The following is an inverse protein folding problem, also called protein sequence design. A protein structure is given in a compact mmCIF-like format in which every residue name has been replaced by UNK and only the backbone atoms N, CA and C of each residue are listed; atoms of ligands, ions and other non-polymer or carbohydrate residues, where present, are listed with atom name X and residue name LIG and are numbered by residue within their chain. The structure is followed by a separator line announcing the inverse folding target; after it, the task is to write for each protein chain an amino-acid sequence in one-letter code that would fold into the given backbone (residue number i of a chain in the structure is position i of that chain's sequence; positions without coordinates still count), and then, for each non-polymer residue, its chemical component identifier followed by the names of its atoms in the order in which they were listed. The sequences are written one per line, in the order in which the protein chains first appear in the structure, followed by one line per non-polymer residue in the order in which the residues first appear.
data_IF_611952128262
#
_entry.id   IF_611952128262
#
_cell.length_a   1.000
_cell.length_b   1.000
_cell.length_c   1.000
_cell.angle_alpha   90.00
_cell.angle_beta   90.00
_cell.angle_gamma   90.00
#
_symmetry.space_group_name_H-M   'P 1'
#
loop_
_entity.id
_entity.type
_entity.pdbx_description
1 polymer ?
#
# COMPACT_ATOMS: atom_id res chain seq x y z
N UNK A 1 0.03 27.49 -0.06
CA UNK A 1 1.31 27.18 0.12
C UNK A 1 1.70 26.81 -1.18
N UNK A 2 2.75 27.12 -1.09
CA UNK A 2 3.69 26.91 -2.44
C UNK A 2 3.59 24.91 -2.53
N UNK A 3 4.45 24.06 -3.89
CA UNK A 3 4.42 23.46 -3.69
C UNK A 3 5.28 22.34 -3.03
N UNK A 4 6.47 23.10 -3.08
CA UNK A 4 7.79 22.36 -2.43
C UNK A 4 7.89 22.71 -1.02
N UNK A 5 6.98 24.05 -0.55
CA UNK A 5 6.98 23.84 1.02
C UNK A 5 5.55 23.06 1.25
N UNK A 6 4.68 22.51 0.85
CA UNK A 6 3.88 21.43 1.03
C UNK A 6 4.50 20.15 0.82
N UNK A 7 5.04 19.88 0.09
CA UNK A 7 5.83 18.53 -0.12
C UNK A 7 6.65 18.21 0.91
N UNK A 8 7.83 19.16 1.19
CA UNK A 8 8.54 19.47 2.71
C UNK A 8 8.09 19.48 3.43
N UNK A 9 6.84 19.24 3.84
CA UNK A 9 5.96 19.38 5.22
C UNK A 9 5.37 18.46 5.25
N UNK A 10 4.84 17.61 4.46
CA UNK A 10 4.57 16.34 3.90
C UNK A 10 5.65 14.87 4.89
N UNK A 11 6.64 15.38 3.63
CA UNK A 11 7.95 14.78 3.86
C UNK A 11 8.84 14.25 5.29
N UNK A 12 8.90 15.49 5.54
CA UNK A 12 9.32 16.00 7.14
C UNK A 12 8.24 15.17 8.34
N UNK A 13 7.16 15.05 7.38
CA UNK A 13 6.15 14.36 8.93
C UNK A 13 5.83 13.24 8.85
N UNK A 14 5.70 12.36 7.21
CA UNK A 14 5.49 11.39 7.03
C UNK A 14 6.68 10.27 6.94
N UNK A 15 8.15 10.28 6.60
CA UNK A 15 9.59 9.81 6.27
C UNK A 15 9.73 9.40 8.14
N UNK A 16 9.52 9.76 8.87
CA UNK A 16 10.44 10.02 10.14
C UNK A 16 9.29 9.26 11.37
N UNK A 17 9.56 8.70 12.53
CA UNK A 17 8.96 8.51 13.73
C UNK A 17 7.67 9.44 14.00
N UNK A 18 6.86 8.89 14.22
CA UNK A 18 6.21 10.00 14.97
C UNK A 18 6.25 11.20 15.92
N UNK A 19 6.37 12.52 15.69
CA UNK A 19 6.46 13.50 16.62
C UNK A 19 5.38 14.46 17.03
N UNK A 20 4.77 14.89 17.59
CA UNK A 20 3.75 15.29 18.28
C UNK A 20 3.76 16.76 17.40
N UNK A 21 4.71 17.71 17.41
CA UNK A 21 4.81 18.81 17.03
C UNK A 21 4.90 19.08 15.31
N UNK A 22 5.36 17.90 14.54
CA UNK A 22 5.38 17.66 13.64
C UNK A 22 4.36 17.39 13.27
N UNK A 23 3.29 16.70 13.80
CA UNK A 23 2.46 16.27 13.32
C UNK A 23 1.27 17.44 13.46
N UNK A 24 1.46 18.36 14.54
CA UNK A 24 0.55 18.95 14.52
C UNK A 24 0.88 20.07 13.77
N UNK A 25 2.07 20.53 13.33
CA UNK A 25 2.16 21.75 12.56
C UNK A 25 1.68 21.16 10.84
N UNK A 26 1.99 19.88 10.89
CA UNK A 26 0.76 19.26 9.34
C UNK A 26 -0.50 19.34 9.69
N UNK A 27 -0.70 19.16 10.50
CA UNK A 27 -2.45 19.56 10.69
C UNK A 27 -3.06 20.48 10.71
N UNK A 28 -2.37 21.35 11.41
CA UNK A 28 -2.67 23.01 11.18
C UNK A 28 -2.48 23.31 9.76
N UNK A 29 -1.41 22.89 8.63
CA UNK A 29 -1.56 23.44 7.38
C UNK A 29 -2.53 22.64 6.72
N UNK A 30 -2.42 21.33 6.94
CA UNK A 30 -3.81 20.43 6.54
C UNK A 30 -5.30 20.88 6.29
N UNK A 31 -5.44 21.89 7.99
CA UNK A 31 -7.08 22.41 7.83
C UNK A 31 -7.27 23.40 7.60
N UNK A 32 -6.25 24.54 7.61
CA UNK A 32 -6.15 26.27 7.38
C UNK A 32 -6.43 26.56 9.54
N UNK A 33 -7.51 26.16 9.42
CA UNK A 33 -8.39 26.66 10.69
C UNK A 33 -8.04 25.50 11.80
N UNK A 34 -7.50 25.64 12.48
CA UNK A 34 -7.54 24.14 13.68
C UNK A 34 -7.60 24.86 14.54
N UNK A 35 -8.75 24.74 15.29
CA UNK A 35 -9.42 25.61 17.01
C UNK A 35 -8.64 24.56 18.06
N UNK A 36 -7.44 25.51 18.77
CA UNK A 36 -6.85 24.33 19.86
C UNK A 36 -7.42 24.62 20.99
N UNK A 37 -8.26 25.88 20.89
CA UNK A 37 -8.36 26.09 22.43
C UNK A 37 -9.34 25.23 23.07
N UNK A 38 -10.04 24.21 21.75
CA UNK A 38 -10.84 22.89 21.98
C UNK A 38 -9.62 21.71 22.01
N UNK A 39 -8.71 22.26 22.34
CA UNK A 39 -7.77 21.07 23.08
C UNK A 39 -7.92 20.31 24.14
N UNK A 40 -7.16 19.17 24.56
CA UNK A 40 -7.17 18.69 25.52
C UNK A 40 -5.78 18.02 26.22
N UNK A 41 -5.23 17.66 27.31
CA UNK A 41 -4.20 16.55 27.41
C UNK A 41 -4.33 15.22 27.14
N UNK A 42 -3.41 15.13 28.02
CA UNK A 42 -3.03 13.14 27.38
C UNK A 42 -4.34 12.56 28.65
N UNK A 43 -5.20 11.84 28.01
CA UNK A 43 -6.03 10.76 28.55
C UNK A 43 -5.38 9.38 28.90
N UNK A 44 -5.13 9.08 29.95
CA UNK A 44 -4.77 7.73 30.52
C UNK A 44 -5.16 7.22 31.74
N UNK A 45 -5.13 5.43 31.20
CA UNK A 45 -5.34 4.93 33.02
C UNK A 45 -6.72 4.59 32.90
N UNK A 46 -7.28 5.08 33.79
CA UNK A 46 -8.76 4.38 34.24
C UNK A 46 -9.44 5.39 33.56
N UNK A 47 -9.22 6.34 32.61
CA UNK A 47 -10.17 7.55 32.09
C UNK A 47 -10.54 6.57 30.53
N UNK A 48 -9.25 5.45 30.24
CA UNK A 48 -9.66 4.77 29.29
C UNK A 48 -10.67 3.61 29.44
N UNK A 49 -11.89 3.51 28.45
CA UNK A 49 -13.08 2.46 28.78
C UNK A 49 -12.27 1.17 28.88
N UNK A 50 -12.68 0.43 29.63
CA UNK A 50 -12.08 -1.05 29.74
C UNK A 50 -11.45 -2.25 28.36
N UNK A 51 -12.59 -1.91 27.61
CA UNK A 51 -12.73 -2.62 26.32
C UNK A 51 -11.38 -2.24 25.56
N UNK A 52 -10.59 -0.86 25.63
CA UNK A 52 -9.77 -0.01 25.03
C UNK A 52 -8.40 -0.71 25.44
N UNK A 53 -8.08 -0.31 27.11
CA UNK A 53 -7.08 -0.04 27.89
C UNK A 53 -6.45 -1.23 27.55
N UNK A 54 -6.61 -2.43 27.08
CA UNK A 54 -5.32 -3.55 26.14
C UNK A 54 -4.84 -3.24 25.23
N UNK A 55 -5.54 -2.05 24.19
CA UNK A 55 -4.75 -1.77 23.07
C UNK A 55 -4.40 -0.12 23.11
N UNK A 56 -4.78 0.81 24.26
CA UNK A 56 -4.63 2.47 23.77
C UNK A 56 -4.10 2.32 25.71
N UNK A 57 -2.74 3.11 25.29
CA UNK A 57 -1.76 3.37 26.08
C UNK A 57 -2.65 4.97 26.88
N UNK A 58 -3.00 5.60 25.99
CA UNK A 58 -3.72 7.41 26.06
C UNK A 58 -3.62 7.80 24.75
N UNK A 59 -4.14 8.86 24.95
CA UNK A 59 -4.58 9.93 23.74
C UNK A 59 -5.15 11.17 23.89
N UNK A 60 -4.87 12.05 23.24
CA UNK A 60 -5.21 13.50 23.41
C UNK A 60 -5.86 14.03 21.71
N UNK A 61 -6.33 15.68 22.34
CA UNK A 61 -7.33 15.90 20.83
C UNK A 61 -5.98 17.37 20.95
N UNK A 62 -5.88 17.50 19.57
CA UNK A 62 -4.88 18.79 19.45
C UNK A 62 -6.05 19.95 18.89
N UNK A 63 -7.11 19.93 18.85
CA UNK A 63 -7.82 20.82 18.30
C UNK A 63 -9.33 20.22 17.95
N UNK A 64 -10.13 20.85 17.25
CA UNK A 64 -10.94 20.65 17.05
C UNK A 64 -11.51 21.70 15.37
N UNK A 65 -11.60 21.19 14.06
CA UNK A 65 -11.77 21.72 12.96
C UNK A 65 -13.54 21.72 12.54
N UNK A 66 -13.96 22.86 12.35
CA UNK A 66 -15.19 23.06 11.59
C UNK A 66 -15.23 23.49 10.10
N UNK A 67 -15.51 22.63 9.15
CA UNK A 67 -15.11 22.41 8.01
C UNK A 67 -16.28 23.84 7.44
N UNK A 68 -16.35 24.18 5.83
CA UNK A 68 -17.41 25.41 5.65
C UNK A 68 -19.03 24.55 5.63
N UNK A 69 -19.09 23.66 5.65
CA UNK A 69 -20.37 22.68 5.51
C UNK A 69 -20.72 22.47 6.86
N UNK A 70 -20.19 23.15 7.95
CA UNK A 70 -20.41 22.74 9.58
C UNK A 70 -20.17 21.55 10.18
N UNK A 71 -19.27 20.92 9.42
CA UNK A 71 -18.87 19.27 9.84
C UNK A 71 -17.57 19.73 10.63
N UNK A 72 -17.92 18.78 11.94
CA UNK A 72 -17.17 19.11 13.39
C UNK A 72 -16.05 17.75 13.25
N UNK A 73 -14.71 18.07 12.48
CA UNK A 73 -13.35 17.21 12.69
C UNK A 73 -12.31 17.13 13.63
N UNK A 74 -12.23 16.33 14.72
CA UNK A 74 -11.19 16.25 15.77
C UNK A 74 -10.34 15.85 15.25
N UNK A 75 -8.91 16.31 15.49
CA UNK A 75 -7.32 15.74 15.15
C UNK A 75 -7.05 15.18 16.61
N UNK A 76 -6.29 13.94 16.53
CA UNK A 76 -6.15 12.81 17.85
C UNK A 76 -4.89 12.93 17.72
N UNK A 77 -4.50 12.62 18.73
CA UNK A 77 -2.92 11.37 18.96
C UNK A 77 -3.27 10.59 19.40
N UNK A 78 -2.67 9.10 19.42
CA UNK A 78 -3.16 8.20 20.40
C UNK A 78 -2.10 7.48 20.17
N UNK A 79 -1.61 7.00 21.42
CA UNK A 79 -0.50 6.26 21.72
C UNK A 79 -1.19 4.84 22.12
N UNK A 80 -0.28 3.71 21.12
CA UNK A 80 -1.16 2.33 21.35
C UNK A 80 -0.40 1.43 22.54
N UNK A 81 -0.43 0.45 22.37
CA UNK A 81 0.51 -0.30 23.71
C UNK A 81 1.52 -1.24 23.14
N UNK A 82 0.96 -2.25 21.95
CA UNK A 82 1.77 -2.92 21.48
C UNK A 82 2.06 -3.04 20.07
N UNK A 83 3.45 -3.20 19.72
CA UNK A 83 3.91 -3.10 18.14
C UNK A 83 3.04 -3.46 16.76
N UNK A 84 2.57 -4.58 17.65
CA UNK A 84 1.88 -5.54 16.20
C UNK A 84 -0.01 -4.83 15.72
N UNK A 85 -0.11 -4.29 17.66
CA UNK A 85 -1.24 -3.49 16.82
C UNK A 85 -1.70 -2.37 15.94
N UNK A 86 -0.57 -1.52 15.39
CA UNK A 86 -0.66 -1.06 14.11
C UNK A 86 -1.27 -1.63 13.32
N UNK A 87 -0.76 -3.37 12.94
CA UNK A 87 -1.22 -3.58 11.79
C UNK A 87 -2.94 -4.49 12.29
N UNK A 88 -2.53 -5.63 13.40
CA UNK A 88 -3.88 -5.90 13.81
C UNK A 88 -4.73 -5.85 14.72
N UNK A 89 -4.94 -5.04 14.95
CA UNK A 89 -5.45 -4.28 15.87
C UNK A 89 -6.43 -2.60 14.93
N UNK A 90 -6.67 -2.99 13.89
CA UNK A 90 -7.19 -2.41 12.64
C UNK A 90 -8.77 -1.86 13.26
N UNK A 91 -10.12 -3.33 13.95
CA UNK A 91 -11.09 -3.08 14.25
C UNK A 91 -11.21 -2.36 15.69
N UNK A 92 -10.19 -2.26 16.42
CA UNK A 92 -9.92 -1.67 17.44
C UNK A 92 -9.91 -0.38 17.75
N UNK A 93 -8.93 0.30 16.62
CA UNK A 93 -8.58 1.35 16.29
C UNK A 93 -9.78 2.17 15.83
N UNK A 94 -10.59 1.43 14.60
CA UNK A 94 -11.69 2.05 14.36
C UNK A 94 -12.87 2.51 15.75
N UNK A 95 -12.71 1.31 16.26
CA UNK A 95 -14.00 1.13 17.43
C UNK A 95 -13.76 2.09 18.88
N UNK A 96 -12.31 2.57 18.82
CA UNK A 96 -12.04 3.64 19.44
C UNK A 96 -12.31 4.80 19.39
N UNK A 97 -12.00 5.10 17.92
CA UNK A 97 -12.49 6.77 17.88
C UNK A 97 -13.96 6.52 17.78
N UNK A 98 -14.47 5.83 16.84
CA UNK A 98 -15.90 5.58 16.49
C UNK A 98 -16.63 5.88 18.23
N UNK A 99 -16.14 5.24 18.64
CA UNK A 99 -16.57 5.64 20.28
C UNK A 99 -16.37 7.06 21.15
N UNK A 100 -15.14 7.45 20.86
CA UNK A 100 -14.82 8.89 21.06
C UNK A 100 -15.76 9.66 20.18
N UNK A 101 -15.87 9.63 19.05
CA UNK A 101 -16.60 10.58 18.43
C UNK A 101 -18.35 10.31 18.60
N UNK A 102 -18.30 9.26 19.19
CA UNK A 102 -19.89 9.02 19.60
C UNK A 102 -20.22 9.88 20.88
N UNK A 103 -19.37 10.06 22.12
CA UNK A 103 -19.03 11.21 23.09
C UNK A 103 -19.89 12.30 23.19
N UNK A 104 -20.22 12.93 24.34
CA UNK A 104 -21.57 14.02 24.65
C UNK A 104 -20.95 15.14 23.29
N UNK A 105 -20.39 15.61 22.98
CA UNK A 105 -19.96 16.64 21.76
C UNK A 105 -19.76 15.86 20.79
N UNK A 106 -20.52 15.24 19.71
CA UNK A 106 -20.57 14.28 19.01
C UNK A 106 -19.96 15.24 17.63
N UNK A 107 -18.96 14.41 17.07
CA UNK A 107 -18.37 15.15 15.43
C UNK A 107 -18.47 13.80 14.43
N UNK A 108 -18.63 14.63 13.17
CA UNK A 108 -18.50 13.79 11.82
C UNK A 108 -17.67 13.03 11.63
N UNK A 109 -16.41 13.36 12.30
CA UNK A 109 -15.55 12.50 12.19
C UNK A 109 -13.67 13.04 12.68
N UNK A 110 -12.58 12.20 12.69
CA UNK A 110 -11.67 12.24 12.90
C UNK A 110 -10.47 12.09 12.21
N UNK A 111 -9.92 12.97 12.37
CA UNK A 111 -7.90 13.36 11.70
C UNK A 111 -7.32 12.24 12.70
N UNK A 112 -6.82 11.08 13.09
CA UNK A 112 -5.66 10.23 14.36
C UNK A 112 -4.62 10.53 13.83
N UNK A 113 -3.59 10.26 14.43
CA UNK A 113 -2.61 9.82 14.24
C UNK A 113 -2.42 8.67 15.43
N UNK A 114 -2.24 7.66 14.70
CA UNK A 114 -1.55 6.13 15.94
C UNK A 114 -0.72 5.99 15.86
N UNK A 115 0.30 5.58 16.97
CA UNK A 115 1.54 5.74 17.15
C UNK A 115 1.88 4.47 18.55
N UNK A 116 3.31 4.21 18.16
CA UNK A 116 3.96 3.18 19.20
C UNK A 116 5.14 3.66 19.86
N UNK A 117 5.62 3.32 20.18
CA UNK A 117 7.58 3.40 21.05
C UNK A 117 8.43 2.73 19.88
N UNK A 118 7.35 1.46 19.19
CA UNK A 118 8.07 0.54 18.39
C UNK A 118 7.57 -0.08 17.64
N UNK A 119 7.14 -0.02 16.27
CA UNK A 119 8.15 -0.14 15.23
C UNK A 119 8.07 1.60 14.91
N UNK A 120 9.15 2.42 14.36
CA UNK A 120 9.41 3.41 14.22
C UNK A 120 8.04 4.40 13.09
N UNK A 121 7.27 3.36 12.57
CA UNK A 121 6.01 3.74 11.84
C UNK A 121 4.88 3.54 12.06
N UNK A 122 3.51 4.36 11.82
CA UNK A 122 2.89 5.12 12.39
C UNK A 122 2.19 5.20 11.24
N UNK A 123 0.41 5.48 11.81
CA UNK A 123 -0.76 5.39 11.05
C UNK A 123 -1.35 6.98 11.11
N UNK A 124 -1.56 7.44 9.83
CA UNK A 124 -2.19 8.48 10.02
C UNK A 124 -3.67 8.02 8.93
N UNK A 125 -5.00 7.96 9.79
CA UNK A 125 -6.51 7.48 9.94
C UNK A 125 -7.46 8.64 9.66
N UNK A 126 -7.89 8.99 8.35
CA UNK A 126 -9.44 9.19 8.57
C UNK A 126 -10.64 8.45 9.48
N UNK A 127 -11.52 8.60 9.83
CA UNK A 127 -12.47 8.49 10.20
C UNK A 127 -13.61 8.88 10.61
N UNK A 128 -14.93 8.24 9.75
CA UNK A 128 -16.13 9.10 9.97
C UNK A 128 -17.32 8.16 10.01
N UNK A 129 -18.06 8.78 10.71
CA UNK A 129 -19.41 8.11 11.20
C UNK A 129 -20.18 8.10 10.32
N UNK A 130 -20.64 7.10 9.41
CA UNK A 130 -22.42 6.89 9.12
C UNK A 130 -22.88 6.93 9.91
N UNK A 131 -23.88 7.77 9.75
CA UNK A 131 -25.38 7.65 10.20
C UNK A 131 -26.49 7.06 9.15
N UNK A 132 -27.09 5.69 9.50
CA UNK A 132 -28.29 5.27 8.59
C UNK A 132 -29.20 5.83 9.34
N UNK A 133 -29.99 6.45 8.25
CA UNK A 133 -30.99 7.14 8.29
C UNK A 133 -32.84 5.84 8.53
N UNK A 134 -33.17 5.59 8.94
CA UNK A 134 -34.28 5.17 9.02
C UNK A 134 -35.41 5.88 8.82
N UNK A 135 -36.88 5.44 7.85
CA UNK A 135 -37.90 6.27 7.79
C UNK A 135 -38.97 5.11 8.57
N UNK A 136 -39.63 5.90 9.88
CA UNK A 136 -40.37 5.00 10.66
C UNK A 136 -41.61 5.26 9.57
N UNK A 137 -42.60 3.72 9.51
CA UNK A 137 -43.87 3.55 8.91
C UNK A 137 -44.37 5.32 9.24
N UNK A 138 -44.43 5.86 9.85
CA UNK A 138 -44.72 7.05 9.89
C UNK A 138 -44.44 8.37 8.98
N UNK A 139 -43.52 7.87 8.29
CA UNK A 139 -42.53 9.13 7.55
C UNK A 139 -41.71 10.00 8.42
N UNK A 140 -41.18 9.53 9.64
CA UNK A 140 -40.41 10.35 10.07
C UNK A 140 -39.28 9.72 10.36
N UNK A 141 -38.34 10.56 9.62
CA UNK A 141 -36.59 10.01 9.31
C UNK A 141 -35.90 9.77 11.44
N UNK A 142 -35.70 8.45 11.43
CA UNK A 142 -34.67 8.63 12.77
C UNK A 142 -33.58 8.17 12.59
N UNK A 143 -32.44 8.62 13.02
CA UNK A 143 -31.27 8.22 13.04
C UNK A 143 -31.08 7.15 13.74
N UNK A 144 -30.86 6.06 13.20
CA UNK A 144 -30.33 4.43 14.68
C UNK A 144 -28.99 4.98 15.08
N UNK A 145 -29.09 5.21 16.58
CA UNK A 145 -27.32 5.16 16.78
C UNK A 145 -26.80 3.75 17.54
N UNK A 146 -27.53 2.66 16.92
CA UNK A 146 -27.47 1.24 17.73
C UNK A 146 -26.13 0.29 16.47
N UNK A 147 -26.47 0.95 15.25
CA UNK A 147 -25.13 0.29 14.00
C UNK A 147 -24.70 1.99 13.57
N UNK A 148 -24.12 2.70 14.26
CA UNK A 148 -23.20 3.45 13.72
C UNK A 148 -22.06 2.90 13.23
N UNK A 149 -21.97 2.93 11.94
CA UNK A 149 -20.63 2.37 11.90
C UNK A 149 -19.49 3.22 11.01
N UNK A 150 -18.86 3.18 11.66
CA UNK A 150 -17.61 4.46 11.03
C UNK A 150 -16.72 3.51 10.27
N UNK A 151 -16.42 4.18 9.64
CA UNK A 151 -15.25 4.20 8.15
C UNK A 151 -13.78 4.70 8.63
N UNK A 152 -13.01 3.78 8.01
CA UNK A 152 -11.72 4.31 8.49
C UNK A 152 -10.78 4.20 6.75
N UNK A 153 -10.38 5.39 6.56
CA UNK A 153 -9.41 4.65 5.77
C UNK A 153 -7.78 5.54 6.60
N UNK A 154 -6.70 4.52 5.93
CA UNK A 154 -5.43 5.18 6.50
C UNK A 154 -4.14 5.02 5.65
N UNK A 155 -3.63 5.74 5.82
CA UNK A 155 -1.60 5.99 5.38
C UNK A 155 -1.07 5.04 6.48
N UNK A 156 -0.09 4.25 6.06
CA UNK A 156 0.79 4.10 6.52
C UNK A 156 2.02 4.54 6.59
N UNK A 157 2.89 5.14 7.54
CA UNK A 157 3.95 6.38 7.43
C UNK A 157 4.63 6.04 7.89
N UNK A 158 5.94 6.30 8.08
CA UNK A 158 7.26 6.48 8.81
C UNK A 158 8.48 6.16 8.06
N UNK A 159 9.18 5.85 8.97
CA UNK A 159 10.84 5.29 8.81
C UNK A 159 10.98 4.22 7.24
N UNK A 160 10.21 3.48 7.52
CA UNK A 160 10.29 2.31 6.63
C UNK A 160 9.06 2.17 5.55
N UNK A 161 8.22 2.59 5.37
CA UNK A 161 7.00 3.04 4.53
C UNK A 161 6.99 4.31 3.28
N UNK A 162 6.84 3.76 2.45
CA UNK A 162 6.65 4.88 1.04
C UNK A 162 5.65 5.61 1.42
N UNK A 163 5.89 6.92 1.49
CA UNK A 163 4.47 8.12 1.62
C UNK A 163 4.31 9.02 0.42
N UNK A 164 4.75 8.33 -0.75
CA UNK A 164 4.55 8.94 -2.33
C UNK A 164 3.35 9.15 -2.42
N UNK A 165 2.02 7.84 -2.20
CA UNK A 165 1.05 7.82 -2.08
C UNK A 165 -0.03 9.43 -1.49
N UNK A 166 0.88 9.41 0.38
CA UNK A 166 0.20 9.77 0.93
C UNK A 166 0.62 11.49 0.43
N UNK A 167 1.58 11.84 0.21
CA UNK A 167 1.90 12.95 -0.32
C UNK A 167 1.25 13.47 -2.22
N UNK A 168 1.30 12.35 -3.08
CA UNK A 168 0.12 12.67 -3.86
C UNK A 168 -1.04 13.20 -3.75
N UNK A 169 -1.82 12.51 -2.70
CA UNK A 169 -3.46 12.78 -2.35
C UNK A 169 -3.79 14.39 -1.78
N UNK A 170 -2.52 14.34 -0.43
CA UNK A 170 -2.71 15.12 0.78
C UNK A 170 -2.45 16.39 -0.04
N UNK A 171 -1.34 16.52 -1.02
CA UNK A 171 -0.58 17.59 -1.77
C UNK A 171 -1.65 18.81 -2.04
N UNK A 172 -2.81 18.56 -2.80
CA UNK A 172 -3.59 19.03 -3.41
C UNK A 172 -4.47 20.17 -2.45
N UNK A 173 -4.51 19.59 -1.21
CA UNK A 173 -5.34 19.87 -0.02
C UNK A 173 -4.08 21.52 0.49
N UNK A 174 -2.95 20.98 0.89
CA UNK A 174 -1.69 21.56 1.63
C UNK A 174 -1.92 22.96 0.91
N UNK A 175 -1.59 22.47 -0.79
CA UNK A 175 -1.80 23.69 -1.31
C UNK A 175 -2.36 25.09 -1.05
N UNK A 176 -3.73 24.41 -1.38
CA UNK A 176 -4.98 25.39 -1.09
C UNK A 176 -5.30 26.23 0.14
N UNK A 177 -4.03 27.01 0.70
CA UNK A 177 -4.46 27.73 1.39
C UNK A 177 -5.47 28.71 1.75
N UNK A 178 -6.55 28.96 0.66
CA UNK A 178 -7.42 30.00 1.08
C UNK A 178 -8.74 29.47 0.89
N UNK A 179 -8.79 28.11 0.53
CA UNK A 179 -10.03 27.37 0.76
C UNK A 179 -9.73 26.38 1.81
N UNK A 180 -10.91 26.43 3.14
CA UNK A 180 -11.06 25.60 4.02
C UNK A 180 -11.22 23.99 3.76
N UNK A 181 -10.27 22.86 3.46
CA UNK A 181 -11.02 21.41 3.49
C UNK A 181 -12.06 21.42 3.74
N UNK A 182 -13.07 20.62 2.95
CA UNK A 182 -14.58 20.42 3.13
C UNK A 182 -14.23 18.87 3.51
N UNK A 183 -15.16 18.00 4.42
CA UNK A 183 -15.16 16.40 4.82
C UNK A 183 -15.05 15.87 3.72
N UNK A 184 -15.70 16.28 2.47
CA UNK A 184 -15.57 15.61 1.42
C UNK A 184 -14.52 14.99 0.98
N UNK A 185 -13.39 16.60 0.87
CA UNK A 185 -12.10 16.55 0.30
C UNK A 185 -11.51 15.91 0.93
N UNK A 186 -11.08 15.76 2.55
CA UNK A 186 -10.39 15.27 3.47
C UNK A 186 -10.64 13.33 2.45
N UNK A 187 -11.78 13.28 2.69
CA UNK A 187 -12.53 11.81 2.11
C UNK A 187 -11.85 11.04 0.95
N UNK A 188 -11.70 12.19 0.20
CA UNK A 188 -11.41 11.89 -1.31
C UNK A 188 -9.92 11.85 -1.15
N UNK A 189 -8.98 12.10 -0.54
CA UNK A 189 -7.99 12.69 0.05
C UNK A 189 -7.31 11.04 0.43
N UNK A 190 -8.18 10.67 1.15
CA UNK A 190 -8.38 9.07 1.69
C UNK A 190 -9.00 7.89 1.10
N UNK A 191 -8.98 7.99 -0.51
CA UNK A 191 -9.71 6.97 -1.03
C UNK A 191 -8.89 6.30 -1.52
N UNK A 192 -9.08 4.94 -1.39
CA UNK A 192 -8.36 4.00 -2.07
C UNK A 192 -8.52 4.39 -3.54
N UNK A 193 -9.62 4.57 -4.20
CA UNK A 193 -10.24 4.17 -5.48
C UNK A 193 -9.35 5.02 -6.34
N UNK A 194 -9.21 5.80 -5.95
CA UNK A 194 -7.93 7.07 -6.85
C UNK A 194 -6.80 6.61 -6.63
N UNK A 195 -6.06 6.14 -5.87
CA UNK A 195 -4.47 4.84 -5.61
C UNK A 195 -4.51 4.28 -6.77
N UNK A 196 -5.52 3.63 -6.48
CA UNK A 196 -5.92 2.02 -7.39
C UNK A 196 -5.88 2.66 -8.80
N UNK A 197 -6.91 3.73 -9.35
CA UNK A 197 -6.97 4.27 -10.87
C UNK A 197 -5.65 5.02 -11.19
N UNK A 198 -4.93 5.67 -10.29
CA UNK A 198 -3.45 6.41 -10.49
C UNK A 198 -2.42 4.45 -11.17
N UNK A 199 -2.34 3.87 -9.83
CA UNK A 199 -1.72 2.47 -9.73
C UNK A 199 -2.00 1.54 -11.46
N UNK A 200 -3.01 1.40 -11.51
CA UNK A 200 -3.93 1.12 -13.15
C UNK A 200 -3.11 1.15 -14.44
N UNK A 201 -3.51 2.73 -14.58
CA UNK A 201 -2.68 3.50 -15.65
C UNK A 201 -1.42 3.84 -15.74
N UNK A 202 -0.93 4.07 -14.44
CA UNK A 202 1.25 3.56 -14.61
C UNK A 202 1.41 2.23 -14.62
N UNK A 203 0.46 1.23 -14.05
CA UNK A 203 0.71 -0.15 -14.61
C UNK A 203 0.56 -0.46 -16.05
N UNK A 204 -0.79 0.03 -16.38
CA UNK A 204 -0.75 -0.20 -17.95
C UNK A 204 0.30 0.39 -19.27
N UNK A 205 0.95 1.73 -18.50
CA UNK A 205 1.78 2.28 -19.22
C UNK A 205 3.25 1.67 -19.42
N UNK A 206 3.80 1.39 -18.47
CA UNK A 206 4.03 0.08 -18.27
C UNK A 206 4.76 -1.08 -18.92
N UNK A 207 3.42 -1.82 -18.72
CA UNK A 207 3.20 -2.82 -19.75
C UNK A 207 3.15 -2.45 -20.83
N UNK A 208 2.64 -1.38 -21.51
CA UNK A 208 2.93 -0.74 -23.13
C UNK A 208 3.96 -1.15 -23.30
N UNK A 209 5.10 -0.41 -22.67
CA UNK A 209 6.37 0.10 -22.97
C UNK A 209 7.20 -1.82 -22.84
N UNK A 210 6.93 -2.13 -22.16
CA UNK A 210 7.32 -3.45 -22.30
C UNK A 210 7.35 -4.10 -22.83
N UNK A 211 5.92 -4.42 -23.48
CA UNK A 211 5.46 -5.24 -24.55
C UNK A 211 6.11 -4.87 -26.12
N UNK A 212 6.11 -3.21 -26.05
CA UNK A 212 6.88 -3.01 -27.68
C UNK A 212 7.86 -3.42 -27.10
N UNK A 213 8.71 -3.10 -25.87
CA UNK A 213 10.65 -3.27 -26.36
C UNK A 213 10.62 -5.20 -26.43
N UNK A 214 9.70 -6.02 -26.35
CA UNK A 214 10.01 -7.20 -26.38
C UNK A 214 9.75 -7.96 -28.27
N UNK A 215 8.63 -6.92 -28.69
CA UNK A 215 8.38 -6.77 -29.90
C UNK A 215 9.34 -6.44 -30.57
N UNK A 216 9.86 -5.34 -30.15
CA UNK A 216 11.10 -5.01 -30.75
C UNK A 216 12.48 -6.08 -30.80
N UNK A 217 13.16 -7.20 -29.46
CA UNK A 217 13.54 -7.83 -29.14
C UNK A 217 13.36 -9.04 -29.92
N UNK A 218 12.09 -9.46 -30.25
CA UNK A 218 11.77 -10.61 -30.96
C UNK A 218 11.67 -10.26 -32.75
N UNK A 219 12.08 -9.12 -32.75
CA UNK A 219 12.27 -8.90 -34.60
C UNK A 219 13.09 -8.87 -35.01
N UNK A 220 14.41 -8.13 -33.73
CA UNK A 220 15.67 -7.98 -34.22
C UNK A 220 16.34 -9.51 -34.12
N UNK A 221 15.88 -9.97 -33.02
CA UNK A 221 16.81 -11.63 -33.11
C UNK A 221 15.99 -12.71 -33.16
N UNK A 222 16.60 -13.29 -34.37
CA UNK A 222 16.25 -14.66 -35.20
C UNK A 222 16.08 -16.01 -34.05
N UNK A 223 16.66 -15.78 -33.07
CA UNK A 223 17.00 -16.78 -32.11
C UNK A 223 15.80 -16.87 -31.21
N UNK A 224 15.81 -15.83 -30.96
CA UNK A 224 14.36 -15.13 -30.17
C UNK A 224 13.12 -15.60 -30.45
N UNK A 225 13.36 -14.80 -32.05
CA UNK A 225 11.90 -15.15 -32.77
C UNK A 225 11.58 -16.80 -32.99
N UNK A 226 12.25 -17.24 -33.13
CA UNK A 226 12.38 -18.73 -33.27
C UNK A 226 11.72 -19.56 -32.38
N UNK A 227 12.35 -18.99 -31.01
CA UNK A 227 11.87 -19.58 -29.58
C UNK A 227 10.16 -19.09 -29.55
N UNK A 228 9.91 -18.62 -29.60
CA UNK A 228 9.02 -17.37 -29.07
C UNK A 228 7.76 -18.36 -30.29
N UNK A 229 7.79 -18.40 -31.51
CA UNK A 229 7.26 -18.91 -32.75
C UNK A 229 7.17 -20.75 -31.83
N UNK A 230 8.29 -21.52 -32.29
CA UNK A 230 7.81 -22.55 -31.50
C UNK A 230 6.98 -23.25 -30.44
N UNK A 231 7.40 -22.15 -29.33
CA UNK A 231 6.68 -22.43 -28.17
C UNK A 231 5.15 -21.70 -27.92
N UNK A 232 4.98 -20.67 -29.39
CA UNK A 232 3.83 -20.12 -29.82
C UNK A 232 3.37 -19.15 -28.50
N UNK A 233 4.41 -18.45 -28.10
CA UNK A 233 4.96 -17.28 -27.22
C UNK A 233 4.76 -15.90 -28.09
N UNK A 234 3.34 -15.43 -26.99
CA UNK A 234 3.00 -14.00 -27.56
C UNK A 234 3.67 -13.33 -26.85
N UNK A 235 4.50 -11.66 -26.96
CA UNK A 235 5.09 -10.65 -26.37
C UNK A 235 3.88 -9.96 -24.90
N UNK A 236 3.25 -9.49 -25.93
CA UNK A 236 1.72 -8.84 -24.56
C UNK A 236 2.01 -10.30 -23.75
N UNK A 237 1.78 -11.55 -23.88
CA UNK A 237 1.50 -12.83 -22.82
C UNK A 237 3.13 -12.98 -22.02
N UNK A 238 4.23 -12.22 -22.48
CA UNK A 238 5.10 -12.53 -22.14
C UNK A 238 5.21 -11.31 -20.73
N UNK A 239 5.34 -10.00 -21.76
CA UNK A 239 4.91 -9.00 -20.36
C UNK A 239 4.12 -8.83 -19.77
N UNK A 240 2.27 -9.62 -19.58
CA UNK A 240 1.97 -9.62 -18.36
C UNK A 240 2.73 -10.59 -17.47
N UNK A 241 3.20 -11.34 -18.07
CA UNK A 241 3.57 -12.38 -16.85
C UNK A 241 5.03 -12.04 -15.94
N UNK A 242 5.40 -11.44 -17.03
CA UNK A 242 6.72 -10.50 -16.24
C UNK A 242 6.54 -9.49 -15.22
N UNK A 243 5.87 -8.86 -15.45
CA UNK A 243 4.89 -7.35 -14.84
C UNK A 243 4.16 -8.30 -13.33
N UNK A 244 3.09 -9.72 -13.67
CA UNK A 244 2.87 -10.22 -12.83
C UNK A 244 3.57 -10.83 -11.57
N UNK A 245 4.96 -10.97 -12.49
CA UNK A 245 5.76 -11.71 -11.33
C UNK A 245 6.45 -11.00 -10.67
N UNK A 246 7.08 -9.48 -11.10
CA UNK A 246 7.32 -8.40 -10.55
C UNK A 246 6.72 -7.94 -9.15
N UNK A 247 4.95 -7.87 -9.46
CA UNK A 247 4.01 -7.18 -8.80
C UNK A 247 4.04 -8.14 -7.20
N UNK A 248 3.64 -9.80 -7.93
CA UNK A 248 3.86 -10.44 -7.13
C UNK A 248 5.26 -10.81 -5.53
N UNK A 249 6.01 -10.28 -6.31
CA UNK A 249 7.10 -9.96 -5.67
C UNK A 249 6.90 -8.83 -4.10
N UNK A 250 6.71 -7.85 -4.78
CA UNK A 250 6.36 -6.54 -4.28
C UNK A 250 5.44 -7.05 -3.04
N UNK A 251 4.07 -7.78 -2.96
CA UNK A 251 3.69 -8.45 -1.68
C UNK A 251 4.81 -9.47 -0.84
N UNK A 252 5.85 -9.84 -1.32
CA UNK A 252 6.45 -11.25 -1.40
C UNK A 252 7.73 -10.05 -0.08
N UNK A 253 8.07 -9.11 -0.75
CA UNK A 253 9.35 -8.74 -0.11
C UNK A 253 8.32 -7.88 1.30
N UNK A 254 7.34 -7.22 1.05
CA UNK A 254 6.31 -6.64 2.00
C UNK A 254 5.58 -7.56 3.76
N UNK A 255 6.02 -8.76 3.33
CA UNK A 255 5.92 -9.63 4.75
C UNK A 255 7.35 -10.41 5.09
N UNK A 256 8.85 -9.59 4.45
CA UNK A 256 10.03 -9.76 4.73
C UNK A 256 10.26 -11.13 4.72
N UNK A 257 10.04 -11.65 3.24
CA UNK A 257 10.43 -13.33 3.18
C UNK A 257 11.24 -13.22 1.59
N UNK A 258 11.61 -11.97 1.04
CA UNK A 258 13.23 -12.18 0.43
C UNK A 258 13.89 -11.48 1.04
N UNK A 259 15.04 -12.15 0.33
CA UNK A 259 16.46 -11.60 0.75
C UNK A 259 16.62 -11.74 2.14
N UNK A 260 16.33 -13.00 3.18
CA UNK A 260 16.72 -13.49 4.51
C UNK A 260 17.97 -13.66 4.72
N UNK A 261 18.76 -12.38 5.07
CA UNK A 261 20.62 -13.03 5.16
C UNK A 261 20.66 -13.32 6.64
N UNK A 262 22.11 -13.14 6.87
CA UNK A 262 22.24 -13.98 8.24
C UNK A 262 22.70 -12.85 9.03
N UNK A 263 22.95 -13.26 10.07
CA UNK A 263 23.40 -12.45 11.35
C UNK A 263 25.16 -12.86 11.79
N UNK A 264 25.62 -11.59 12.65
CA UNK A 264 27.29 -11.60 12.78
C UNK A 264 27.88 -12.68 12.84
N UNK A 265 26.87 -14.04 13.30
CA UNK A 265 27.59 -15.55 13.43
C UNK A 265 27.25 -16.23 12.80
N UNK A 266 26.80 -15.61 11.54
CA UNK A 266 26.46 -16.14 10.10
C UNK A 266 25.32 -17.30 9.63
N UNK A 267 24.71 -17.02 10.85
CA UNK A 267 23.45 -17.94 10.99
C UNK A 267 21.83 -17.08 10.57
N UNK A 268 21.80 -17.78 9.60
CA UNK A 268 20.52 -17.40 8.65
C UNK A 268 19.35 -16.67 10.26
N UNK A 269 18.98 -15.96 9.40
CA UNK A 269 17.48 -14.92 10.80
C UNK A 269 16.81 -15.17 10.27
N UNK A 270 15.45 -15.46 11.48
CA UNK A 270 14.20 -15.97 10.85
C UNK A 270 13.36 -15.09 9.93
N UNK A 271 12.60 -15.83 9.36
CA UNK A 271 11.55 -15.38 8.29
C UNK A 271 10.89 -14.24 8.53
N UNK A 272 10.76 -13.46 7.65
CA UNK A 272 10.01 -12.02 8.08
C UNK A 272 11.30 -10.92 8.27
N UNK A 273 12.34 -11.41 8.33
CA UNK A 273 13.39 -10.08 8.62
C UNK A 273 13.88 -9.55 7.14
N UNK A 274 13.53 -10.26 6.38
CA UNK A 274 14.14 -9.66 4.84
C UNK A 274 13.74 -8.27 4.61
N UNK A 275 14.69 -7.25 3.97
CA UNK A 275 14.13 -6.69 3.30
C UNK A 275 12.80 -6.03 2.76
N UNK A 276 12.17 -4.94 3.09
CA UNK A 276 10.97 -4.44 2.50
C UNK A 276 11.29 -3.87 1.53
N UNK A 277 12.45 -3.60 0.63
CA UNK A 277 12.92 -2.99 -0.42
C UNK A 277 13.26 -4.03 -1.36
N UNK A 278 13.55 -5.66 -1.25
CA UNK A 278 14.44 -6.25 -1.70
C UNK A 278 14.62 -6.23 -3.15
N UNK A 279 13.70 -6.08 -3.95
CA UNK A 279 14.26 -5.43 -5.81
C UNK A 279 14.78 -4.19 -5.78
N UNK A 280 14.56 -3.17 -5.08
CA UNK A 280 14.97 -2.39 -5.45
C UNK A 280 16.64 -2.30 -5.18
N UNK A 281 17.12 -3.20 -4.06
CA UNK A 281 18.58 -3.67 -3.36
C UNK A 281 19.32 -4.44 -4.36
N UNK A 282 18.59 -5.15 -4.50
CA UNK A 282 18.79 -6.22 -5.74
C UNK A 282 19.37 -5.65 -7.00
N UNK A 283 18.43 -4.50 -7.37
CA UNK A 283 18.30 -3.58 -8.59
C UNK A 283 19.50 -2.81 -8.82
N UNK A 284 20.09 -2.14 -7.36
CA UNK A 284 21.39 -1.61 -7.18
C UNK A 284 22.44 -2.82 -6.81
N UNK A 285 22.30 -3.51 -6.75
CA UNK A 285 23.60 -4.51 -7.03
C UNK A 285 24.29 -4.77 -5.81
N UNK A 286 23.42 -4.93 -4.81
CA UNK A 286 23.55 -4.97 -3.02
C UNK A 286 24.21 -6.56 -2.96
N UNK A 287 23.50 -7.52 -3.66
CA UNK A 287 23.44 -8.84 -3.49
C UNK A 287 24.38 -9.62 -4.59
N UNK A 288 24.63 -9.34 -6.08
CA UNK A 288 25.09 -9.82 -6.72
C UNK A 288 25.32 -8.40 -7.69
N UNK A 289 26.42 -8.90 -8.61
CA UNK A 289 26.54 -7.78 -9.90
C UNK A 289 25.68 -8.42 -11.03
N UNK A 290 25.68 -7.99 -11.65
CA UNK A 290 25.16 -8.22 -13.51
C UNK A 290 25.43 -7.20 -14.49
N UNK A 291 25.29 -7.31 -15.65
CA UNK A 291 24.92 -6.93 -17.01
C UNK A 291 23.81 -6.05 -17.53
N UNK A 292 22.80 -7.49 -17.48
CA UNK A 292 21.35 -7.26 -17.57
C UNK A 292 20.52 -8.00 -16.63
N UNK A 293 19.21 -7.25 -15.99
CA UNK A 293 18.95 -6.93 -14.54
C UNK A 293 17.59 -8.33 -14.85
N UNK A 294 16.98 -8.53 -16.58
CA UNK A 294 16.31 -9.37 -16.28
C UNK A 294 16.54 -10.32 -16.72
N UNK A 295 17.47 -10.51 -17.59
CA UNK A 295 18.42 -12.09 -17.97
C UNK A 295 19.28 -12.72 -16.38
N UNK A 296 19.84 -11.86 -16.41
CA UNK A 296 21.04 -12.15 -15.26
C UNK A 296 20.59 -12.38 -13.62
N UNK A 297 18.94 -12.02 -13.46
CA UNK A 297 18.68 -11.87 -12.63
C UNK A 297 17.69 -12.01 -11.86
N UNK A 298 15.86 -11.49 -12.90
CA UNK A 298 14.89 -12.26 -12.82
C UNK A 298 14.45 -12.94 -12.97
N UNK A 299 15.21 -13.43 -14.07
CA UNK A 299 14.99 -15.40 -14.63
C UNK A 299 15.14 -16.69 -14.01
N UNK A 300 16.79 -16.09 -13.32
CA UNK A 300 17.01 -17.40 -12.64
C UNK A 300 15.96 -17.10 -10.99
N UNK A 301 15.66 -15.81 -10.83
CA UNK A 301 14.95 -15.45 -9.24
C UNK A 301 14.37 -16.17 -9.74
N UNK A 302 12.73 -16.44 -11.10
CA UNK A 302 11.64 -16.53 -11.08
C UNK A 302 11.97 -18.10 -11.14
N UNK A 303 12.70 -18.57 -12.13
CA UNK A 303 12.52 -20.03 -12.99
C UNK A 303 13.58 -20.74 -12.20
N UNK A 304 14.66 -20.76 -11.42
CA UNK A 304 15.74 -21.48 -10.74
C UNK A 304 15.13 -20.91 -8.83
N UNK A 305 14.93 -19.99 -8.35
CA UNK A 305 15.23 -19.42 -6.96
C UNK A 305 13.34 -19.68 -6.48
N UNK A 306 12.47 -19.13 -6.93
CA UNK A 306 11.23 -19.37 -6.73
C UNK A 306 10.31 -20.20 -7.02
N UNK A 307 11.20 -21.07 -7.98
CA UNK A 307 9.95 -22.09 -8.57
C UNK A 307 10.94 -24.05 -8.39
N UNK A 308 12.03 -24.06 -7.50
CA UNK A 308 12.63 -25.19 -7.25
C UNK A 308 12.72 -24.90 -5.32
N UNK A 309 12.73 -26.43 -4.96
CA UNK A 309 13.02 -26.15 -3.15
C UNK A 309 14.55 -26.34 -3.02
N UNK A 310 15.60 -25.67 -2.53
CA UNK A 310 16.40 -25.49 -1.83
C UNK A 310 16.65 -25.59 -0.44
N UNK A 311 18.06 -26.34 -0.12
CA UNK A 311 18.45 -27.13 0.90
C UNK A 311 18.35 -25.87 1.88
N UNK A 312 17.50 -25.79 3.30
CA UNK A 312 17.21 -24.94 3.99
C UNK A 312 16.32 -23.38 3.45
N UNK A 313 15.85 -23.05 2.47
CA UNK A 313 15.54 -22.14 1.54
C UNK A 313 16.29 -21.28 1.31
N UNK A 314 17.65 -21.81 1.17
CA UNK A 314 19.32 -21.39 0.64
C UNK A 314 19.61 -21.09 -0.68
N UNK A 315 19.19 -19.96 -1.30
CA UNK A 315 19.73 -19.56 -2.66
C UNK A 315 21.52 -18.82 -2.76
N UNK A 316 22.31 -20.12 -3.73
CA UNK A 316 23.69 -19.84 -3.15
C UNK A 316 23.92 -18.48 -4.08
N UNK A 317 23.18 -18.20 -5.21
CA UNK A 317 23.59 -16.65 -6.50
C UNK A 317 23.46 -15.80 -5.47
N UNK A 318 22.27 -15.25 -4.71
CA UNK A 318 22.28 -13.81 -3.57
C UNK A 318 22.46 -14.12 -2.61
N UNK A 319 23.54 -15.05 -1.52
CA UNK A 319 23.52 -15.77 -0.52
C UNK A 319 22.91 -15.39 0.33
N UNK A 320 21.61 -15.59 0.61
CA UNK A 320 20.80 -14.99 0.81
C UNK A 320 19.36 -16.55 1.07
N UNK A 321 17.99 -16.73 1.97
CA UNK A 321 17.08 -17.61 1.97
C UNK A 321 16.07 -17.00 0.82
N UNK A 322 15.29 -17.51 -0.04
CA UNK A 322 14.09 -17.56 -1.13
C UNK A 322 13.08 -18.38 -0.85
N UNK A 323 11.85 -18.11 -0.56
CA UNK A 323 11.00 -19.19 -0.41
C UNK A 323 10.96 -19.80 -1.64
N UNK A 324 10.38 -21.12 -1.43
CA UNK A 324 9.37 -21.64 -2.45
C UNK A 324 8.23 -21.57 -2.85
N UNK A 325 7.86 -21.58 -3.79
CA UNK A 325 6.33 -20.97 -4.26
C UNK A 325 5.55 -21.94 -4.81
N UNK A 326 5.89 -23.09 -5.08
CA UNK A 326 5.56 -24.45 -6.02
C UNK A 326 5.31 -23.63 -7.47
N UNK A 327 4.91 -24.58 -8.59
CA UNK A 327 4.94 -24.17 -9.79
C UNK A 327 3.43 -23.28 -10.25
N UNK A 328 3.87 -22.66 -11.63
CA UNK A 328 3.04 -21.41 -12.00
C UNK A 328 3.32 -20.22 -12.49
N UNK A 329 2.94 -19.29 -11.69
CA UNK A 329 3.76 -17.96 -11.85
C UNK A 329 4.84 -17.93 -11.93
N UNK A 330 5.88 -18.98 -11.73
CA UNK A 330 7.39 -18.65 -11.63
C UNK A 330 8.08 -19.50 -12.07
N UNK A 331 6.82 -20.53 -13.54
CA UNK A 331 7.97 -21.00 -14.32
C UNK A 331 7.98 -20.25 -15.75
N UNK A 332 9.19 -20.74 -16.41
CA UNK A 332 9.33 -20.24 -17.81
C UNK A 332 7.77 -20.30 -18.70
N UNK A 333 7.62 -19.07 -19.41
CA UNK A 333 6.12 -19.03 -20.19
C UNK A 333 6.08 -20.26 -21.25
N UNK A 334 4.96 -21.48 -21.38
CA UNK A 334 5.47 -22.49 -21.82
C UNK A 334 6.58 -22.77 -22.43
N UNK A 335 7.42 -23.15 -21.03
CA UNK A 335 8.57 -23.68 -21.14
C UNK A 335 9.63 -23.40 -22.05
N UNK A 336 10.14 -22.43 -22.03
CA UNK A 336 10.48 -21.62 -23.44
C UNK A 336 12.44 -21.88 -22.75
N UNK A 337 13.23 -22.03 -23.56
CA UNK A 337 15.19 -21.77 -23.03
C UNK A 337 15.51 -20.99 -22.56
N UNK A 338 14.75 -19.98 -21.53
CA UNK A 338 15.35 -19.11 -20.99
C UNK A 338 16.90 -19.14 -20.67
N UNK A 339 17.52 -19.87 -20.29
CA UNK A 339 18.61 -20.50 -19.82
C UNK A 339 19.41 -20.55 -21.37
N UNK A 340 19.12 -20.51 -22.39
CA UNK A 340 19.81 -20.31 -23.78
C UNK A 340 19.58 -19.31 -24.74
N UNK A 341 18.22 -18.62 -24.11
CA UNK A 341 17.17 -17.13 -24.71
C UNK A 341 17.37 -16.32 -24.01
N UNK A 342 18.81 -15.26 -24.41
CA UNK A 342 18.81 -13.81 -24.27
C UNK A 342 17.92 -13.15 -24.02
N UNK A 343 17.13 -12.97 -23.65
CA UNK A 343 16.13 -11.76 -23.84
C UNK A 343 16.38 -10.40 -22.43
N UNK A 344 17.15 -9.44 -23.25
CA UNK A 344 17.89 -8.53 -23.05
C UNK A 344 16.56 -6.82 -22.95
N UNK A 345 15.82 -6.64 -21.88
CA UNK A 345 15.12 -5.79 -21.54
C UNK A 345 15.91 -4.80 -21.19
N UNK A 346 16.08 -3.88 -21.15
CA UNK A 346 16.72 -2.63 -21.25
C UNK A 346 16.35 -2.25 -19.27
N UNK A 347 17.70 -1.79 -18.70
CA UNK A 347 17.97 -2.17 -17.60
C UNK A 347 17.31 -0.60 -17.07
N UNK A 348 17.23 0.74 -17.54
CA UNK A 348 16.68 1.79 -17.69
C UNK A 348 15.07 1.60 -18.17
N UNK A 349 14.33 0.80 -18.76
CA UNK A 349 12.88 0.37 -18.75
C UNK A 349 12.59 -0.27 -17.02
N UNK A 350 13.49 -1.46 -16.56
CA UNK A 350 13.33 -1.79 -15.08
C UNK A 350 13.62 -1.47 -14.67
N UNK A 351 14.24 -0.21 -14.47
CA UNK A 351 14.90 0.84 -13.29
C UNK A 351 13.06 2.01 -13.23
N UNK A 352 12.90 2.03 -14.22
CA UNK A 352 11.26 2.46 -14.41
C UNK A 352 10.08 2.02 -13.67
N UNK A 353 10.48 0.69 -14.10
CA UNK A 353 8.86 -0.25 -13.29
C UNK A 353 9.15 -0.09 -12.12
N UNK A 354 10.49 -0.28 -11.45
CA UNK A 354 10.94 -0.64 -9.60
C UNK A 354 10.99 1.30 -9.00
N UNK A 355 11.25 1.89 -10.20
CA UNK A 355 10.77 3.40 -9.65
C UNK A 355 9.15 3.99 -9.49
N UNK A 356 8.42 3.17 -10.28
CA UNK A 356 7.02 3.56 -10.24
C UNK A 356 6.80 2.96 -8.95
N UNK A 357 6.59 1.52 -8.75
CA UNK A 357 6.25 0.67 -7.78
C UNK A 357 6.63 0.93 -6.71
N UNK A 358 7.91 1.22 -6.22
CA UNK A 358 8.05 1.93 -5.34
C UNK A 358 7.25 3.06 -4.49
N UNK A 359 6.78 4.27 -5.62
CA UNK A 359 5.70 5.16 -5.10
C UNK A 359 4.53 4.34 -4.59
N UNK A 360 4.09 3.41 -4.87
CA UNK A 360 3.03 2.46 -3.74
C UNK A 360 3.44 1.67 -2.65
N UNK A 361 2.48 2.22 -1.75
CA UNK A 361 2.45 0.81 -0.64
C UNK A 361 1.74 -0.25 -1.05
N UNK A 362 2.61 -1.34 -1.29
CA UNK A 362 1.72 -2.77 -1.11
C UNK A 362 1.25 -3.41 0.13
N UNK A 363 -0.03 -3.55 0.17
CA UNK A 363 -0.50 -4.76 1.33
C UNK A 363 -0.81 -6.13 1.02
N UNK A 364 -0.79 -7.02 2.43
CA UNK A 364 -0.93 -8.42 1.89
C UNK A 364 -2.85 -8.45 2.56
N UNK A 365 -3.14 -7.84 2.95
CA UNK A 365 -4.29 -7.64 3.86
C UNK A 365 -5.44 -7.44 2.85
N UNK A 366 -6.58 -7.60 2.33
CA UNK A 366 -7.66 -7.65 1.55
C UNK A 366 -8.02 -6.45 2.97
N UNK A 367 -8.81 -5.21 1.74
CA UNK A 367 -9.75 -4.07 2.68
C UNK A 367 -10.89 -4.46 3.16
N UNK A 368 -11.18 -4.45 4.29
CA UNK A 368 -12.36 -5.05 4.97
C UNK A 368 -13.96 -3.70 4.96
N UNK A 369 -14.84 -3.61 4.75
CA UNK A 369 -16.28 -3.27 4.21
C UNK A 369 -16.08 -1.98 5.01
N UNK A 370 -15.36 -1.41 6.16
CA UNK A 370 -15.36 -0.35 7.33
C UNK A 370 -13.62 0.02 7.12
N UNK A 371 -13.27 -1.06 6.94
CA UNK A 371 -11.65 -0.73 6.91
C UNK A 371 -10.50 -0.65 5.96
N UNK A 372 -10.50 0.43 5.33
CA UNK A 372 -9.52 0.75 4.21
C UNK A 372 -8.46 1.05 4.15
N UNK A 373 -7.45 0.40 3.63
CA UNK A 373 -5.91 0.79 3.77
C UNK A 373 -5.24 1.28 2.52
N UNK A 374 -5.04 2.94 2.26
CA UNK A 374 -4.86 3.55 1.15
C UNK A 374 -3.38 2.61 0.64
N UNK A 375 -3.56 1.68 -0.40
CA UNK A 375 -2.65 0.70 -0.80
C UNK A 375 -3.00 0.24 -1.83
N UNK A 376 -1.84 -0.58 -2.34
CA UNK A 376 -2.25 -1.35 -3.08
C UNK A 376 -2.84 -3.15 -2.79
N UNK A 377 -3.28 -3.70 -3.13
CA UNK A 377 -3.73 -5.15 -2.59
C UNK A 377 -4.33 -5.91 -3.50
N UNK A 378 -4.00 -7.28 -2.98
CA UNK A 378 -4.31 -8.27 -4.65
C UNK A 378 -5.60 -8.81 -5.07
N UNK A 379 -7.01 -7.57 -4.42
CA UNK A 379 -7.73 -8.01 -5.21
C UNK A 379 -7.96 -7.00 -6.64
N UNK A 380 -7.26 -5.63 -6.09
CA UNK A 380 -6.92 -4.32 -7.14
C UNK A 380 -6.44 -5.19 -8.12
N UNK A 381 -5.59 -6.00 -8.46
CA UNK A 381 -4.73 -6.33 -9.04
C UNK A 381 -5.60 -7.86 -10.31
N UNK A 382 -6.56 -8.13 -9.10
CA UNK A 382 -7.14 -8.70 -10.38
C UNK A 382 -8.18 -8.26 -11.00
N UNK A 383 -8.46 -7.09 -10.66
CA UNK A 383 -9.27 -6.20 -11.58
C UNK A 383 -8.48 -5.13 -12.38
N UNK A 384 -7.17 -5.28 -12.65
CA UNK A 384 -6.05 -4.56 -13.36
C UNK A 384 -6.17 -5.28 -14.02
N UNK A 385 -5.88 -7.30 -13.94
CA UNK A 385 -5.55 -8.20 -14.81
C UNK A 385 -6.68 -8.38 -15.57
N UNK A 386 -7.85 -8.61 -15.29
CA UNK A 386 -9.26 -8.61 -15.61
C UNK A 386 -9.42 -7.23 -17.07
N UNK A 387 -8.84 -6.22 -16.58
CA UNK A 387 -9.29 -4.71 -17.63
C UNK A 387 -7.91 -4.87 -18.77
N UNK A 388 -7.01 -5.31 -18.56
CA UNK A 388 -6.22 -5.70 -19.33
C UNK A 388 -6.32 -6.25 -20.51
N UNK A 389 -7.26 -7.74 -20.41
CA UNK A 389 -7.82 -8.05 -21.24
C UNK A 389 -8.47 -7.52 -22.61
N UNK A 390 -7.99 -7.69 -23.33
CA UNK A 390 -8.63 -7.12 -24.42
C UNK A 390 -10.27 -7.99 -24.71
N UNK A 391 -11.36 -7.05 -25.19
CA UNK A 391 -12.73 -7.67 -24.86
C UNK A 391 -12.94 -8.49 -25.72
N UNK A 392 -12.28 -9.01 -26.47
CA UNK A 392 -12.45 -9.95 -27.37
C UNK A 392 -11.83 -11.45 -26.80
N UNK A 393 -10.94 -11.47 -25.14
CA UNK A 393 -10.32 -12.59 -24.56
C UNK A 393 -11.43 -12.77 -23.80
N UNK A 394 -11.79 -11.86 -23.69
CA UNK A 394 -13.48 -11.64 -22.35
C UNK A 394 -14.73 -12.39 -22.13
N UNK A 395 -14.83 -12.62 -23.70
CA UNK A 395 -16.36 -13.05 -24.26
C UNK A 395 -15.66 -14.72 -24.28
N UNK A 396 -14.35 -15.10 -24.73
CA UNK A 396 -13.81 -16.21 -24.98
C UNK A 396 -13.87 -16.94 -23.91
N UNK A 397 -13.59 -16.81 -22.73
CA UNK A 397 -13.08 -17.75 -21.06
C UNK A 397 -13.60 -17.10 -20.56
N UNK A 398 -14.46 -17.76 -20.11
CA UNK A 398 -15.45 -17.57 -18.68
C UNK A 398 -14.81 -17.72 -17.58
N UNK A 399 -13.19 -16.91 -17.44
CA UNK A 399 -13.40 -16.78 -15.94
C UNK A 399 -13.64 -14.89 -15.63
N UNK A 400 -15.39 -15.48 -15.03
CA UNK A 400 -15.41 -14.05 -14.50
C UNK A 400 -14.99 -14.76 -13.16
N UNK A 401 -14.90 -13.53 -12.27
CA UNK A 401 -14.58 -13.11 -10.37
C UNK A 401 -15.97 -13.15 -9.91
N UNK A 402 -16.67 -14.22 -9.24
CA UNK A 402 -17.45 -13.81 -8.65
C UNK A 402 -17.21 -12.84 -7.64
N UNK A 403 -17.56 -11.96 -7.46
CA UNK A 403 -17.55 -10.82 -6.32
C UNK A 403 -18.29 -11.93 -5.05
N UNK A 404 -18.03 -11.79 -3.65
CA UNK A 404 -19.09 -12.26 -2.85
C UNK A 404 -19.95 -11.19 -2.17
N UNK A 405 -21.22 -12.16 -2.40
CA UNK A 405 -22.55 -11.08 -1.91
C UNK A 405 -22.58 -9.97 -0.81
N UNK A 406 -22.84 -9.19 -0.96
CA UNK A 406 -22.57 -7.96 -0.12
C UNK A 406 -23.61 -8.33 1.18
#
# INVERSE_FOLDING_TARGET
MDSNTAKGLIKGTFNFPFEESRFRNFAINLLNTLDEEKSFGYISGNYIKDKFKPHITKYRRLGTYTDPMDAKIDVLVVQIKKEWALERSRSTLRNFTADYLSGRDSKDAALVAYFSKDPDDWRFSYIRMEYKLETNVSGRVTVRKDITSARRFSFLVGKNEPNHTAQAQLLPILENDRNNPTLGSLEAAFSVDAVSKQFYLDYRDLFERIHIELDGIASADSKIAKEFRSKSIDTANFAKKLMGQIVFLYFLQKKGWLGVGRDDKRNFKNWGTGPKNFLQRLFKKEFVDYSNFFNDILEPLFYEALASEHDNDYYSPLDCKIPFLNGGLFEPLKDYNWSETDIWIDNELMADVFNTFDQYNFTVREDEPLEKEVAIDPEMLGKVFENLLPENIRKGKGAYYTPRTI
#
